data_IF_843219824328
#
_entry.id   IF_843219824328
#
_cell.length_a   1.000
_cell.length_b   1.000
_cell.length_c   1.000
_cell.angle_alpha   90.00
_cell.angle_beta   90.00
_cell.angle_gamma   90.00
#
_symmetry.space_group_name_H-M   'P 1'
#
loop_
_entity.id
_entity.type
_entity.pdbx_description
1 polymer ?
#
# COMPACT_ATOMS: atom_id res chain seq x y z
N UNK A 1 7.21 2.63 14.19
CA UNK A 1 6.62 0.56 14.23
C UNK A 1 6.61 0.71 12.96
N UNK A 2 6.73 -0.30 11.99
CA UNK A 2 7.07 -0.21 11.14
C UNK A 2 5.95 -1.07 10.27
N UNK A 3 5.49 -1.70 11.51
CA UNK A 3 3.73 -2.82 11.25
C UNK A 3 3.04 -2.37 11.87
N UNK A 4 2.40 -1.20 12.04
CA UNK A 4 1.24 -1.07 12.72
C UNK A 4 -0.01 -1.40 12.29
N UNK A 5 -0.44 -2.28 12.71
CA UNK A 5 -2.30 -2.98 12.38
C UNK A 5 -2.97 -1.64 12.31
N UNK A 6 -2.90 -0.58 13.01
CA UNK A 6 -3.94 0.35 12.83
C UNK A 6 -4.07 1.34 11.53
N UNK A 7 -2.91 0.99 10.67
CA UNK A 7 -3.43 1.32 9.11
C UNK A 7 -4.33 0.39 8.99
N UNK A 8 -4.55 -1.24 8.62
CA UNK A 8 -5.21 -1.84 8.22
C UNK A 8 -6.90 -1.32 8.58
N UNK A 9 -7.37 -0.58 9.55
CA UNK A 9 -8.42 -0.19 10.05
C UNK A 9 -9.18 1.18 8.62
N UNK A 10 -8.37 1.95 8.72
CA UNK A 10 -8.44 3.08 7.85
C UNK A 10 -8.40 2.30 6.43
N UNK A 11 -7.86 1.37 6.20
CA UNK A 11 -7.29 0.94 4.63
C UNK A 11 -8.68 -0.03 4.06
N UNK A 12 -9.08 -1.13 5.32
CA UNK A 12 -10.11 -1.62 5.28
C UNK A 12 -11.61 -1.46 4.73
N UNK A 13 -11.44 0.38 5.64
CA UNK A 13 -13.24 0.87 5.63
C UNK A 13 -12.87 1.43 4.14
N UNK A 14 -11.21 2.22 3.98
CA UNK A 14 -11.63 2.53 2.57
C UNK A 14 -11.98 2.16 1.54
N UNK A 15 -11.13 0.52 1.40
CA UNK A 15 -11.94 -0.67 0.72
C UNK A 15 -12.92 -0.83 0.43
N UNK A 16 -13.36 -1.53 1.53
CA UNK A 16 -15.04 -1.77 1.49
C UNK A 16 -15.98 -0.65 1.12
N UNK A 17 -15.57 0.39 1.20
CA UNK A 17 -16.42 1.35 1.00
C UNK A 17 -16.37 1.82 -0.75
N UNK A 18 -14.99 1.37 -1.25
CA UNK A 18 -14.73 2.10 -2.69
C UNK A 18 -14.81 -0.16 -3.32
N UNK A 19 -15.70 -1.15 -2.96
CA UNK A 19 -15.29 -2.66 -2.93
C UNK A 19 -15.79 -2.51 -4.45
N UNK A 20 -17.29 -1.75 -5.06
CA UNK A 20 -17.19 -1.84 -6.51
C UNK A 20 -16.36 -1.12 -7.51
N UNK A 21 -15.09 -0.56 -7.05
CA UNK A 21 -14.27 0.36 -7.86
C UNK A 21 -13.22 0.03 -7.95
N UNK A 22 -12.49 -0.69 -6.16
CA UNK A 22 -11.53 -0.95 -6.37
C UNK A 22 -10.95 -2.82 -6.38
N UNK A 23 -10.49 -3.21 -6.50
CA UNK A 23 -9.84 -5.02 -5.89
C UNK A 23 -9.30 -4.84 -4.58
N UNK A 24 -10.17 -4.88 -3.58
CA UNK A 24 -9.87 -4.94 -2.33
C UNK A 24 -8.64 -6.20 -1.75
N UNK A 25 -8.59 -7.41 -2.67
CA UNK A 25 -7.05 -7.63 -2.13
C UNK A 25 -5.95 -7.40 -2.49
N UNK A 26 -6.04 -6.93 -3.87
CA UNK A 26 -4.93 -6.30 -4.04
C UNK A 26 -4.59 -4.77 -3.60
N UNK A 27 -5.76 -4.31 -3.22
CA UNK A 27 -5.90 -2.98 -1.98
C UNK A 27 -5.22 -2.51 -1.13
N UNK A 28 -5.37 -4.25 -0.62
CA UNK A 28 -4.96 -4.24 1.27
C UNK A 28 -3.38 -5.02 1.01
N UNK A 29 -3.33 -5.48 -0.09
CA UNK A 29 -2.13 -6.04 -0.03
C UNK A 29 -0.66 -4.94 -1.05
N UNK A 30 -1.54 -4.43 -1.42
CA UNK A 30 -0.18 -3.02 -1.52
C UNK A 30 0.12 -2.36 -0.73
N UNK A 31 -0.83 -2.24 0.24
CA UNK A 31 -0.30 -1.50 1.63
C UNK A 31 1.06 -2.22 2.45
N UNK A 32 0.72 -3.40 2.41
CA UNK A 32 1.86 -4.17 2.71
C UNK A 32 2.81 -4.72 2.07
N UNK A 33 2.66 -4.47 0.99
CA UNK A 33 3.87 -4.06 0.01
C UNK A 33 4.90 -3.40 0.09
N UNK A 34 4.60 -2.22 0.66
CA UNK A 34 5.32 -1.21 0.99
C UNK A 34 6.22 -1.09 1.84
N UNK A 35 5.41 -1.97 3.10
CA UNK A 35 5.93 -2.11 4.23
C UNK A 35 7.27 -3.05 4.31
N UNK A 36 7.41 -3.82 3.27
CA UNK A 36 8.32 -5.17 3.26
C UNK A 36 10.03 -4.30 3.13
N UNK A 37 10.52 -2.95 2.87
CA UNK A 37 11.36 -2.28 2.69
C UNK A 37 11.56 -2.34 4.00
N UNK A 38 11.12 -1.57 5.24
CA UNK A 38 11.25 -1.36 6.31
C UNK A 38 11.32 -2.53 6.95
N UNK A 39 10.73 -3.64 6.34
CA UNK A 39 10.77 -4.99 7.42
C UNK A 39 12.47 -5.47 6.90
N UNK A 40 12.56 -5.39 5.44
CA UNK A 40 14.20 -6.17 5.02
C UNK A 40 15.15 -4.93 6.04
N UNK A 41 14.85 -4.07 6.05
CA UNK A 41 15.89 -3.13 6.13
C UNK A 41 16.15 -3.18 8.22
N UNK A 42 15.38 -3.67 8.86
CA UNK A 42 15.38 -4.63 10.56
C UNK A 42 16.03 -5.82 10.35
N UNK A 43 15.02 -6.70 9.43
CA UNK A 43 15.78 -7.77 9.59
C UNK A 43 16.94 -8.40 9.45
N UNK A 44 17.44 -7.70 8.44
CA UNK A 44 18.96 -7.88 7.73
C UNK A 44 19.46 -6.75 8.18
N UNK A 45 19.63 -6.10 9.10
CA UNK A 45 20.62 -5.11 10.00
C UNK A 45 21.05 -3.97 9.04
N UNK A 46 20.38 -3.59 7.58
CA UNK A 46 21.30 -2.84 6.71
C UNK A 46 21.12 -1.21 7.58
N UNK A 47 22.78 -0.69 7.03
CA UNK A 47 23.04 0.44 7.07
C UNK A 47 22.00 1.69 6.19
N UNK A 48 20.40 1.49 6.18
CA UNK A 48 19.47 1.88 5.32
C UNK A 48 18.61 3.12 6.08
N UNK A 49 17.96 4.11 5.49
CA UNK A 49 16.87 4.19 6.16
C UNK A 49 15.53 3.38 6.37
N UNK A 50 14.62 3.63 7.40
CA UNK A 50 13.89 2.65 8.07
C UNK A 50 12.54 2.96 6.81
N UNK A 51 12.66 4.02 6.47
CA UNK A 51 10.98 4.43 5.34
C UNK A 51 12.07 5.16 4.14
N UNK A 52 12.42 3.81 3.70
CA UNK A 52 13.27 4.54 2.21
C UNK A 52 12.36 5.11 1.02
N UNK A 53 13.24 4.69 -0.18
CA UNK A 53 12.54 5.09 -1.73
C UNK A 53 10.91 4.23 -1.90
N UNK A 54 10.92 3.29 -0.93
CA UNK A 54 9.08 2.61 -1.43
C UNK A 54 8.21 4.17 -0.80
N UNK A 55 8.71 4.50 0.25
CA UNK A 55 7.98 5.49 1.00
C UNK A 55 7.93 6.63 0.25
N UNK A 56 8.22 6.59 -0.83
CA UNK A 56 7.57 7.90 -2.03
C UNK A 56 6.38 7.57 -2.97
N UNK A 57 5.81 8.35 -2.82
CA UNK A 57 4.59 8.50 -3.90
C UNK A 57 4.88 7.96 -5.11
N UNK A 58 6.14 8.70 -6.10
CA UNK A 58 6.30 7.95 -7.11
C UNK A 58 6.51 6.37 -7.43
N UNK A 59 7.79 6.22 -6.63
CA UNK A 59 8.49 4.72 -6.66
C UNK A 59 7.31 3.40 -5.52
N UNK A 60 6.54 4.57 -4.72
CA UNK A 60 5.51 3.51 -4.00
C UNK A 60 4.35 3.54 -4.83
N UNK A 61 4.50 3.76 -5.56
CA UNK A 61 2.53 3.84 -6.29
C UNK A 61 3.54 2.99 -8.18
N UNK A 62 4.72 2.70 -8.40
CA UNK A 62 4.98 1.97 -9.21
C UNK A 62 5.71 0.39 -8.37
N UNK A 63 5.85 0.41 -7.24
CA UNK A 63 6.02 -0.62 -6.13
C UNK A 63 4.03 -1.59 -6.39
N UNK A 64 3.20 -0.56 -6.31
CA UNK A 64 1.85 -1.07 -6.18
C UNK A 64 1.31 -1.41 -7.09
N UNK A 65 2.08 -0.74 -7.99
CA UNK A 65 1.79 -1.34 -9.67
C UNK A 65 2.41 -2.81 -10.24
N UNK A 66 3.52 -3.21 -9.83
CA UNK A 66 4.10 -4.36 -9.73
C UNK A 66 3.61 -5.20 -9.11
N UNK A 67 3.15 -4.80 -8.01
CA UNK A 67 2.49 -5.91 -7.19
C UNK A 67 1.07 -6.30 -7.71
N UNK A 68 0.13 -5.64 -8.18
CA UNK A 68 -1.22 -5.47 -9.43
C UNK A 68 -0.94 -6.64 -10.12
N UNK A 69 0.34 -6.34 -10.91
CA UNK A 69 0.79 -6.73 -12.26
C UNK A 69 1.05 -8.07 -11.39
N UNK A 70 1.78 -8.75 -10.60
CA UNK A 70 2.18 -9.73 -10.14
C UNK A 70 1.25 -10.85 -9.65
N UNK A 71 0.14 -10.07 -8.94
CA UNK A 71 -1.23 -10.56 -8.81
C UNK A 71 -2.53 -10.96 -9.83
N UNK A 72 -1.90 -10.30 -10.68
CA UNK A 72 -3.18 -10.81 -11.64
C UNK A 72 -3.04 -11.88 -12.60
N UNK A 73 -2.25 -12.92 -12.35
CA UNK A 73 -2.25 -14.72 -13.05
C UNK A 73 -2.89 -15.07 -11.89
N UNK A 74 -3.08 -14.36 -11.08
CA UNK A 74 -3.66 -15.27 -9.33
C UNK A 74 -5.03 -14.84 -9.29
N UNK A 75 -5.94 -13.84 -10.42
CA UNK A 75 -7.01 -13.47 -10.00
C UNK A 75 -8.18 -14.22 -9.75
N UNK A 76 -8.18 -15.27 -10.45
CA UNK A 76 -8.73 -16.66 -10.01
C UNK A 76 -9.12 -17.43 -8.48
N UNK A 77 -7.80 -16.90 -8.09
CA UNK A 77 -7.44 -17.59 -6.72
C UNK A 77 -8.24 -16.99 -5.44
N UNK A 78 -7.94 -15.09 -5.97
CA UNK A 78 -8.26 -13.85 -5.28
C UNK A 78 -9.90 -13.79 -4.86
N UNK A 79 -10.45 -14.68 -6.72
CA UNK A 79 -11.96 -14.52 -6.65
C UNK A 79 -12.33 -15.64 -5.75
N UNK A 80 -11.63 -16.93 -5.87
CA UNK A 80 -12.18 -17.39 -4.58
C UNK A 80 -12.55 -17.06 -3.17
N UNK A 81 -11.00 -16.63 -2.77
CA UNK A 81 -10.73 -16.00 -1.41
C UNK A 81 -12.38 -15.12 -1.27
N UNK A 82 -12.76 -14.14 -2.22
CA UNK A 82 -13.71 -13.17 -1.96
C UNK A 82 -14.82 -13.63 -1.94
N UNK A 83 -14.89 -15.16 -2.57
CA UNK A 83 -16.20 -16.24 -2.71
C UNK A 83 -16.46 -16.56 -1.33
N UNK A 84 -14.96 -17.26 -0.61
CA UNK A 84 -15.29 -17.82 0.91
C UNK A 84 -15.86 -16.58 1.28
N UNK A 85 -14.95 -15.53 1.68
CA UNK A 85 -15.38 -14.51 2.75
C UNK A 85 -17.10 -14.01 2.23
N UNK A 86 -17.53 -14.06 1.22
CA UNK A 86 -19.01 -13.43 0.93
C UNK A 86 -19.08 -12.42 0.45
N UNK A 87 -18.30 -11.70 -0.09
CA UNK A 87 -17.75 -10.38 -0.74
C UNK A 87 -18.09 -10.36 -2.02
N UNK A 88 -18.78 -9.77 -2.82
CA UNK A 88 -18.50 -9.47 -4.03
C UNK A 88 -17.09 -9.26 -4.70
N UNK A 89 -16.83 -9.51 -5.58
CA UNK A 89 -15.82 -9.57 -6.41
C UNK A 89 -16.40 -9.95 -8.35
N UNK A 90 -15.74 -8.75 -9.12
CA UNK A 90 -15.47 -8.78 -10.25
C UNK A 90 -13.64 -7.40 -10.64
N UNK A 91 -13.33 -8.31 -10.83
CA UNK A 91 -11.88 -7.30 -11.33
C UNK A 91 -11.33 -7.74 -12.66
N UNK A 92 -10.58 -6.50 -13.24
CA UNK A 92 -9.67 -6.41 -14.23
C UNK A 92 -8.56 -6.20 -14.21
N UNK A 93 -7.44 -6.00 -15.04
CA UNK A 93 -6.09 -5.31 -14.73
C UNK A 93 -5.76 -4.13 -14.67
N UNK A 94 -6.71 -3.41 -15.48
CA UNK A 94 -6.90 -2.05 -15.07
C UNK A 94 -7.86 -1.61 -13.37
N UNK A 95 -8.36 -2.25 -12.97
CA UNK A 95 -8.78 -2.25 -11.67
C UNK A 95 -7.95 -2.78 -10.69
N UNK A 96 -7.12 -3.65 -10.82
CA UNK A 96 -6.20 -4.15 -10.16
C UNK A 96 -4.96 -3.33 -9.80
N UNK A 97 -4.71 -2.68 -11.17
CA UNK A 97 -3.65 -1.95 -11.25
C UNK A 97 -3.72 -0.81 -10.15
N UNK A 98 -4.89 0.44 -10.42
CA UNK A 98 -5.44 0.92 -9.89
C UNK A 98 -5.06 1.08 -8.28
N UNK A 99 -5.75 -0.45 -8.05
CA UNK A 99 -6.20 -0.30 -6.55
C UNK A 99 -4.45 -0.75 -5.76
N UNK A 100 -3.99 -1.22 -6.54
CA UNK A 100 -2.29 -1.58 -6.38
C UNK A 100 -1.80 -0.06 -5.63
N UNK A 101 -1.73 0.93 -6.64
CA UNK A 101 -1.34 2.56 -6.95
C UNK A 101 -1.78 2.96 -5.34
N UNK A 102 -3.13 3.18 -5.42
CA UNK A 102 -3.86 3.59 -4.51
C UNK A 102 -3.53 3.08 -2.77
N UNK A 103 -3.79 1.69 -3.12
CA UNK A 103 -3.32 1.05 -1.84
C UNK A 103 -2.35 1.45 -0.74
N UNK A 104 -1.04 1.44 -2.40
CA UNK A 104 0.49 2.13 -1.61
C UNK A 104 0.50 3.54 -1.25
N UNK A 105 0.14 4.30 -2.19
CA UNK A 105 -0.61 5.97 -1.93
C UNK A 105 -1.15 5.98 -0.82
N UNK A 106 -2.13 5.33 -0.35
CA UNK A 106 -3.06 5.97 0.66
C UNK A 106 -1.99 5.72 2.35
N UNK A 107 -1.01 4.00 2.11
CA UNK A 107 -0.36 3.74 3.35
C UNK A 107 0.86 5.06 3.44
N UNK A 108 1.61 5.32 2.22
CA UNK A 108 2.42 6.41 2.15
C UNK A 108 1.79 7.86 2.83
N UNK A 109 0.29 8.11 2.40
CA UNK A 109 0.12 9.11 3.20
C UNK A 109 -0.11 9.00 4.38
N UNK A 110 -0.50 7.95 5.20
CA UNK A 110 -0.90 7.79 6.77
C UNK A 110 0.82 7.88 7.07
N UNK A 111 1.51 7.60 6.37
CA UNK A 111 3.49 7.12 7.32
C UNK A 111 4.03 8.59 7.46
N UNK A 112 3.71 9.39 6.00
CA UNK A 112 4.14 10.80 5.95
C UNK A 112 3.40 11.64 7.04
N UNK A 113 2.29 11.70 7.05
CA UNK A 113 1.72 12.64 8.35
C UNK A 113 2.40 12.20 9.82
N UNK A 114 2.87 10.59 9.83
CA UNK A 114 3.34 10.65 11.09
C UNK A 114 4.57 10.28 11.45
N UNK A 115 5.40 10.39 10.09
CA UNK A 115 7.02 9.96 10.48
C UNK A 115 7.76 11.33 9.78
N UNK A 116 8.70 11.73 10.60
CA UNK A 116 9.43 12.54 9.99
C UNK A 116 11.01 12.01 8.94
N UNK A 117 11.13 10.79 8.96
CA UNK A 117 11.89 10.34 8.05
C UNK A 117 11.94 10.10 6.58
N UNK A 118 10.21 10.21 6.19
CA UNK A 118 9.75 9.89 4.71
C UNK A 118 9.79 11.05 4.31
N UNK A 119 9.95 11.21 3.04
CA UNK A 119 9.99 12.10 1.94
C UNK A 119 9.24 11.43 0.30
N UNK A 120 7.80 11.91 0.71
CA UNK A 120 6.96 11.21 -0.06
C UNK A 120 6.86 11.67 -1.42
N UNK A 121 7.30 13.40 -1.43
CA UNK A 121 7.21 13.65 -2.92
C UNK A 121 9.30 13.65 -3.59
N UNK A 122 9.89 12.48 -2.84
CA UNK A 122 10.72 12.22 -3.72
C UNK A 122 11.24 12.74 -5.16
N UNK A 123 11.90 13.49 -5.54
CA UNK A 123 13.38 13.46 -5.32
C UNK A 123 13.36 15.21 -4.00
N UNK A 124 12.57 15.74 -4.06
CA UNK A 124 12.18 16.26 -3.16
C UNK A 124 12.32 16.09 -1.52
N UNK A 125 13.15 16.40 -0.42
CA UNK A 125 13.10 16.56 0.42
C UNK A 125 12.24 16.71 1.27
N UNK A 126 11.53 17.54 1.08
CA UNK A 126 10.40 17.98 2.32
C UNK A 126 9.23 16.78 2.37
N UNK A 127 9.02 17.21 3.47
CA UNK A 127 7.75 16.58 3.60
C UNK A 127 6.33 17.44 4.56
N UNK A 128 5.69 17.53 3.48
CA UNK A 128 4.92 18.84 3.69
C UNK A 128 3.63 18.13 4.82
N UNK A 129 3.36 17.20 4.87
CA UNK A 129 2.32 16.36 5.45
C UNK A 129 2.38 15.96 6.76
N UNK A 130 3.85 16.44 7.42
CA UNK A 130 4.81 15.97 8.73
C UNK A 130 3.26 16.77 9.42
N UNK A 131 2.78 15.85 10.78
CA UNK A 131 1.68 16.68 11.56
C UNK A 131 0.58 17.21 11.14
N UNK A 132 0.08 17.06 9.99
CA UNK A 132 -1.24 17.41 9.51
C UNK A 132 -2.32 16.97 10.76
N UNK A 133 -2.23 15.66 11.14
CA UNK A 133 -3.06 15.69 12.21
C UNK A 133 -2.80 15.23 13.99
N UNK A 134 -1.27 16.02 13.91
CA UNK A 134 -1.27 16.38 15.42
C UNK A 134 -1.59 17.51 16.31
#
# INVERSE_FOLDING_TARGET
MPFTPLHFGPHALVGLSFEKRLDLPVFLGANIAVDLEPLMVMSLGLPYPLHGIFHTFPVGGLAGLVFATLCFPFRGHLNRLMKYLRLPYATSYTKMAVSGILGAWLHILFDSVMYYDITPFYPFQANPLLGLLS
#
